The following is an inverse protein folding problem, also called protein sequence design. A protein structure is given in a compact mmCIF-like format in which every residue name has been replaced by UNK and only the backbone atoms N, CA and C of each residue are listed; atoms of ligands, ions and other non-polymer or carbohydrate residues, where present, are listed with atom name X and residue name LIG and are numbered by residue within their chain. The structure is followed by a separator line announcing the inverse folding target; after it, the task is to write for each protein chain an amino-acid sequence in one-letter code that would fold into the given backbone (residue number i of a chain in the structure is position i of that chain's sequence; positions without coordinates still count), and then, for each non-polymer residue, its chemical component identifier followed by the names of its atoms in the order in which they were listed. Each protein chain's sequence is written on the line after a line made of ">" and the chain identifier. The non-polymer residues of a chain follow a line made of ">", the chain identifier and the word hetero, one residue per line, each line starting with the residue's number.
data_IF_470448657694
#
_entry.id   IF_470448657694
#
_cell.length_a   1.000
_cell.length_b   1.000
_cell.length_c   1.000
_cell.angle_alpha   90.00
_cell.angle_beta   90.00
_cell.angle_gamma   90.00
#
_symmetry.space_group_name_H-M   'P 1'
#
loop_
_entity.id
_entity.type
_entity.pdbx_description
1 polymer ?
#
# COMPACT_ATOMS: atom_id res chain seq x y z
N UNK A 1 2.37 -11.60 -37.27
CA UNK A 1 2.03 -10.60 -36.53
C UNK A 1 3.18 -10.29 -35.65
N UNK A 2 4.06 -8.88 -35.72
CA UNK A 2 5.16 -8.84 -35.37
C UNK A 2 5.08 -7.90 -34.66
N UNK A 3 5.52 -8.48 -33.10
CA UNK A 3 5.19 -7.79 -31.49
C UNK A 3 6.24 -7.21 -31.60
N UNK A 4 6.07 -5.37 -31.78
CA UNK A 4 7.16 -4.75 -32.14
C UNK A 4 7.64 -4.48 -30.10
N UNK A 5 8.43 -4.90 -29.52
CA UNK A 5 8.39 -4.57 -28.12
C UNK A 5 9.71 -3.60 -28.18
N UNK A 6 8.82 -2.56 -27.79
CA UNK A 6 9.54 -1.07 -27.40
C UNK A 6 10.08 -1.15 -25.86
N UNK A 7 11.22 -2.01 -25.32
CA UNK A 7 11.85 -1.90 -24.59
C UNK A 7 12.36 -0.19 -24.36
N UNK A 8 11.93 0.64 -23.79
CA UNK A 8 11.67 1.86 -23.60
C UNK A 8 13.23 1.95 -22.37
N UNK A 9 13.95 2.05 -22.94
CA UNK A 9 15.13 2.90 -21.99
C UNK A 9 15.12 4.04 -22.24
N UNK A 10 15.34 4.94 -21.03
CA UNK A 10 15.46 6.44 -21.28
C UNK A 10 16.80 6.75 -21.53
N UNK A 11 17.68 6.02 -20.90
CA UNK A 11 19.34 6.10 -21.36
C UNK A 11 19.84 6.84 -19.82
N UNK A 12 18.73 6.83 -19.18
CA UNK A 12 19.18 6.89 -17.83
C UNK A 12 19.27 5.76 -16.76
N UNK A 13 20.32 5.20 -17.04
CA UNK A 13 20.64 3.81 -15.97
C UNK A 13 19.75 3.89 -14.63
N UNK A 14 19.46 4.77 -13.71
CA UNK A 14 18.97 5.06 -12.78
C UNK A 14 17.22 4.71 -12.98
N UNK A 15 16.95 5.63 -14.22
CA UNK A 15 15.41 5.51 -14.41
C UNK A 15 15.37 4.40 -15.30
N UNK A 16 16.12 3.61 -15.80
CA UNK A 16 15.93 2.69 -16.52
C UNK A 16 15.60 1.46 -15.33
N UNK A 17 16.56 1.31 -14.63
CA UNK A 17 16.41 0.29 -13.30
C UNK A 17 15.28 0.56 -12.65
N UNK A 18 14.93 1.83 -12.28
CA UNK A 18 13.67 2.02 -11.75
C UNK A 18 12.32 1.20 -12.43
N UNK A 19 12.10 1.69 -13.76
CA UNK A 19 11.21 1.25 -14.76
C UNK A 19 11.32 -0.68 -14.96
N UNK A 20 12.15 -0.98 -14.85
CA UNK A 20 12.83 -2.26 -14.61
C UNK A 20 12.01 -3.12 -13.57
N UNK A 21 12.19 -2.68 -12.57
CA UNK A 21 11.68 -3.16 -10.93
C UNK A 21 10.58 -2.52 -10.87
N UNK A 22 9.82 -1.55 -10.97
CA UNK A 22 8.07 -1.49 -11.22
C UNK A 22 7.72 -2.07 -12.41
N UNK A 23 8.56 -2.54 -13.45
CA UNK A 23 7.63 -3.60 -14.79
C UNK A 23 7.61 -5.31 -13.56
N UNK A 24 8.56 -5.58 -13.31
CA UNK A 24 9.02 -6.84 -13.02
C UNK A 24 7.92 -6.63 -11.34
N UNK A 25 7.59 -5.32 -10.46
CA UNK A 25 6.51 -5.75 -9.52
C UNK A 25 4.86 -5.42 -9.88
N UNK A 26 4.53 -5.14 -11.45
CA UNK A 26 3.45 -5.93 -12.00
C UNK A 26 3.39 -6.91 -12.54
N UNK A 27 4.29 -7.80 -12.74
CA UNK A 27 4.60 -9.30 -12.82
C UNK A 27 4.64 -9.95 -12.30
N UNK A 28 4.55 -9.80 -10.51
CA UNK A 28 4.69 -10.22 -9.56
C UNK A 28 3.08 -10.75 -9.06
N UNK A 29 2.91 -12.16 -8.58
CA UNK A 29 1.64 -12.44 -7.58
C UNK A 29 1.56 -11.68 -6.62
N UNK A 30 2.20 -10.10 -6.64
CA UNK A 30 2.09 -9.56 -5.00
C UNK A 30 0.90 -8.92 -5.25
N UNK A 31 0.11 -9.11 -3.76
CA UNK A 31 -1.42 -8.31 -4.17
C UNK A 31 -1.74 -8.47 -2.61
N UNK A 32 -2.21 -6.90 -2.55
CA UNK A 32 -3.17 -7.11 -1.01
C UNK A 32 -4.49 -6.92 -1.26
N UNK A 33 -5.81 -7.21 -0.82
CA UNK A 33 -6.72 -7.51 -0.59
C UNK A 33 -7.52 -7.16 0.45
N UNK A 34 -8.70 -6.12 0.15
CA UNK A 34 -9.14 -5.54 1.94
C UNK A 34 -10.80 -5.15 1.63
N UNK A 35 -11.43 -5.30 2.60
CA UNK A 35 -12.88 -5.04 2.66
C UNK A 35 -13.24 -3.73 3.70
N UNK A 36 -14.35 -3.14 3.15
CA UNK A 36 -14.55 -1.84 3.78
C UNK A 36 -15.77 -1.75 3.23
N UNK A 37 -16.98 -1.83 4.58
CA UNK A 37 -18.25 -1.54 4.34
C UNK A 37 -19.15 -2.69 2.91
N UNK A 38 -18.39 -4.22 3.44
CA UNK A 38 -19.21 -5.02 2.45
C UNK A 38 -18.02 -4.86 1.18
N UNK A 39 -17.50 -4.42 0.81
CA UNK A 39 -17.56 -3.98 -0.18
C UNK A 39 -15.59 -4.68 -0.80
N UNK A 40 -15.36 -5.33 -1.14
CA UNK A 40 -13.80 -5.76 -1.35
C UNK A 40 -12.98 -5.34 -2.87
N UNK A 41 -12.02 -4.69 -2.33
CA UNK A 41 -11.12 -4.15 -3.14
C UNK A 41 -9.60 -4.85 -3.55
N UNK A 42 -9.26 -5.08 -4.73
CA UNK A 42 -7.44 -5.79 -4.61
C UNK A 42 -6.85 -5.06 -5.65
N UNK A 43 -5.62 -4.93 -5.31
CA UNK A 43 -4.64 -4.35 -5.92
C UNK A 43 -3.41 -5.07 -5.97
N UNK A 44 -2.36 -4.62 -6.43
CA UNK A 44 -1.17 -5.01 -6.68
C UNK A 44 -0.30 -4.66 -5.11
N UNK A 45 0.46 -5.06 -4.98
CA UNK A 45 1.43 -4.42 -3.35
C UNK A 45 2.61 -4.66 -3.66
N UNK A 46 3.46 -3.78 -2.89
CA UNK A 46 4.36 -3.88 -2.68
C UNK A 46 5.07 -3.06 -1.12
N UNK A 47 6.44 -3.51 -0.52
CA UNK A 47 6.36 -3.35 0.44
C UNK A 47 8.05 -2.30 -0.19
N UNK A 48 8.26 -1.29 1.20
CA UNK A 48 9.21 -0.61 1.10
C UNK A 48 10.13 -0.43 2.66
N UNK A 49 11.32 -0.39 2.62
CA UNK A 49 11.91 0.23 3.97
C UNK A 49 12.54 1.64 3.62
N UNK A 50 11.86 2.38 4.62
CA UNK A 50 12.47 3.54 4.74
C UNK A 50 13.57 3.93 5.32
N UNK A 51 14.66 5.12 4.86
CA UNK A 51 15.89 5.26 5.55
C UNK A 51 15.81 5.38 7.34
N UNK A 52 14.54 5.66 7.54
CA UNK A 52 14.41 5.77 8.89
C UNK A 52 13.99 4.42 9.81
N UNK A 53 13.65 3.20 8.90
CA UNK A 53 13.42 2.06 9.52
C UNK A 53 12.08 1.81 10.06
N UNK A 54 11.15 2.94 8.97
CA UNK A 54 9.87 2.19 8.87
C UNK A 54 9.63 1.40 7.66
N UNK A 55 8.61 0.35 8.31
CA UNK A 55 8.65 -0.45 6.82
C UNK A 55 6.98 -0.21 6.26
N UNK A 56 6.70 -0.30 5.01
CA UNK A 56 5.74 0.39 4.43
C UNK A 56 5.11 -1.09 3.83
N UNK A 57 4.08 -0.76 3.45
CA UNK A 57 3.29 -2.11 2.82
C UNK A 57 2.05 -1.05 2.01
N UNK A 58 2.08 -0.84 1.38
CA UNK A 58 1.19 0.01 -0.03
C UNK A 58 0.89 -1.24 -1.02
N UNK A 59 -0.66 -0.52 -1.62
CA UNK A 59 -1.08 -0.85 -3.10
C UNK A 59 0.06 -0.37 -3.94
N UNK A 60 0.27 -0.70 -5.23
CA UNK A 60 0.90 -0.30 -6.47
C UNK A 60 0.76 0.93 -6.95
N UNK A 61 1.96 2.04 -6.66
CA UNK A 61 1.13 3.11 -7.41
C UNK A 61 1.20 3.25 -8.63
N UNK A 62 1.19 1.74 -9.51
CA UNK A 62 1.81 1.42 -11.19
C UNK A 62 0.44 1.33 -11.75
N UNK A 63 -0.20 2.01 -11.86
CA UNK A 63 -1.93 1.49 -12.46
C UNK A 63 -1.98 2.46 -13.47
N UNK A 64 -2.52 1.96 -14.89
CA UNK A 64 -2.57 1.95 -15.70
C UNK A 64 -3.73 3.27 -16.15
N UNK A 65 -4.69 3.15 -15.08
CA UNK A 65 -5.49 3.65 -14.43
C UNK A 65 -5.78 3.99 -13.25
N UNK A 66 -6.45 5.46 -12.74
CA UNK A 66 -6.60 6.03 -11.74
C UNK A 66 -7.60 4.85 -10.76
N UNK A 67 -6.22 4.62 -9.73
CA UNK A 67 -6.70 3.04 -8.89
C UNK A 67 -8.54 4.07 -8.22
N UNK A 68 -9.78 3.16 -8.59
CA UNK A 68 -10.50 3.81 -7.55
C UNK A 68 -10.33 3.27 -5.64
N UNK A 69 -9.11 2.91 -5.41
CA UNK A 69 -8.75 2.29 -4.25
C UNK A 69 -7.75 2.30 -3.98
N UNK A 70 -6.77 3.16 -2.92
CA UNK A 70 -5.15 2.64 -3.02
C UNK A 70 -5.23 2.64 -1.15
N UNK A 71 -4.24 2.14 -0.90
CA UNK A 71 -3.69 1.65 0.62
C UNK A 71 -2.76 2.08 0.94
N UNK A 72 -1.79 2.62 2.09
CA UNK A 72 -0.81 2.58 2.48
C UNK A 72 -0.85 2.37 4.38
N UNK A 73 0.34 1.33 4.77
CA UNK A 73 0.67 1.40 5.78
C UNK A 73 1.58 0.90 6.05
N UNK A 74 2.57 2.42 7.11
CA UNK A 74 3.99 2.49 7.37
C UNK A 74 3.68 2.61 9.10
N UNK A 75 4.86 1.84 9.29
CA UNK A 75 4.85 1.34 10.92
C UNK A 75 6.45 1.30 10.94
N UNK A 76 7.24 1.38 12.29
CA UNK A 76 8.00 1.87 13.19
C UNK A 76 8.30 0.41 13.76
N UNK A 77 9.26 -0.34 13.02
CA UNK A 77 9.43 -1.99 13.81
C UNK A 77 10.57 -2.64 12.92
N UNK A 78 10.57 -4.28 13.53
CA UNK A 78 11.20 -5.21 12.42
C UNK A 78 9.94 -5.46 11.61
N UNK A 79 10.48 -5.83 10.88
CA UNK A 79 9.34 -6.03 9.44
C UNK A 79 8.46 -7.69 9.46
N UNK A 80 8.82 -8.25 10.59
CA UNK A 80 8.13 -9.03 11.00
C UNK A 80 7.28 -8.60 12.04
N UNK A 81 6.26 -9.26 12.42
CA UNK A 81 5.38 -8.86 13.75
C UNK A 81 3.88 -8.31 13.92
N UNK A 82 3.53 -8.11 15.03
CA UNK A 82 2.48 -7.49 15.09
C UNK A 82 2.75 -5.96 15.39
N UNK A 83 2.21 -5.10 14.36
CA UNK A 83 2.75 -3.28 14.90
C UNK A 83 1.19 -2.71 14.75
N UNK A 84 1.20 -1.62 15.72
CA UNK A 84 0.48 -0.61 15.54
C UNK A 84 0.70 0.28 14.49
N UNK A 85 0.14 1.29 13.81
CA UNK A 85 -0.06 2.11 12.80
C UNK A 85 -1.28 3.53 12.48
N UNK A 86 -1.28 4.41 12.31
CA UNK A 86 -1.91 5.62 12.58
C UNK A 86 -1.97 6.40 13.94
N UNK A 87 -0.51 5.98 14.35
CA UNK A 87 -0.02 6.70 15.84
C UNK A 87 0.63 7.95 15.38
N UNK A 88 0.95 8.79 16.34
CA UNK A 88 1.66 9.85 16.15
C UNK A 88 3.11 9.74 15.08
N UNK A 89 3.57 8.38 15.26
CA UNK A 89 4.71 8.42 14.50
C UNK A 89 4.66 7.39 13.31
N UNK A 90 3.65 6.79 12.84
CA UNK A 90 3.32 6.03 12.18
C UNK A 90 1.80 6.13 11.24
N UNK A 91 2.34 6.41 9.89
CA UNK A 91 1.48 6.66 8.79
C UNK A 91 0.53 5.78 8.19
N UNK A 92 -0.81 6.13 8.30
CA UNK A 92 -1.37 5.45 7.18
C UNK A 92 -2.14 6.15 6.04
N UNK A 93 -2.40 6.23 4.76
CA UNK A 93 -3.63 6.45 4.00
C UNK A 93 -4.08 5.66 3.19
N UNK A 94 -5.51 5.79 3.48
CA UNK A 94 -6.88 5.07 2.33
C UNK A 94 -7.13 5.98 1.57
N UNK A 95 -7.02 5.17 0.42
CA UNK A 95 -8.13 6.38 -0.56
C UNK A 95 -9.28 5.47 -1.19
N UNK A 96 -10.64 5.70 -0.99
CA UNK A 96 -11.76 4.87 -1.76
C UNK A 96 -13.05 5.89 -2.02
N UNK A 97 -12.54 5.77 -3.62
CA UNK A 97 -13.66 6.32 -4.57
C UNK A 97 -13.70 7.96 -3.86
N UNK A 98 -12.15 8.41 -4.44
CA UNK A 98 -12.32 9.85 -4.18
C UNK A 98 -11.99 10.41 -2.84
N UNK A 99 -12.43 9.72 -1.61
CA UNK A 99 -12.28 9.99 -0.28
C UNK A 99 -11.15 9.28 0.07
N UNK A 100 -10.55 10.25 1.07
CA UNK A 100 -9.32 10.09 1.55
C UNK A 100 -9.66 9.52 3.23
N UNK A 101 -8.60 8.81 4.01
CA UNK A 101 -8.80 8.31 5.23
C UNK A 101 -7.79 8.22 6.03
N UNK A 102 -7.66 8.48 7.07
CA UNK A 102 -6.26 8.12 7.90
C UNK A 102 -6.84 6.54 8.17
N UNK A 103 -6.06 5.58 8.35
CA UNK A 103 -6.96 4.52 9.19
C UNK A 103 -5.80 4.00 10.65
N UNK A 104 -6.73 3.78 11.57
CA UNK A 104 -5.66 3.41 12.59
C UNK A 104 -6.69 1.54 13.00
N UNK A 105 -5.01 1.10 13.33
CA UNK A 105 -5.38 -0.20 13.53
C UNK A 105 -3.91 -1.02 13.90
N UNK A 106 -3.99 -2.04 13.97
CA UNK A 106 -2.90 -3.27 13.61
C UNK A 106 -3.16 -4.18 12.15
N UNK A 107 -1.46 -4.08 12.12
CA UNK A 107 -0.97 -4.55 11.27
C UNK A 107 -0.03 -6.24 11.66
N UNK A 108 -0.39 -7.43 11.07
CA UNK A 108 0.95 -8.26 11.53
C UNK A 108 1.58 -8.94 9.74
N UNK A 109 3.12 -8.94 9.75
CA UNK A 109 3.60 -9.45 9.12
C UNK A 109 4.33 -10.58 9.43
N UNK A 110 4.69 -11.32 8.47
CA UNK A 110 5.40 -12.45 8.29
C UNK A 110 6.27 -12.42 7.31
N UNK A 111 7.85 -12.42 7.63
CA UNK A 111 8.37 -12.31 6.32
C UNK A 111 9.68 -14.03 6.77
N UNK A 112 9.16 -14.52 5.20
CA UNK A 112 9.81 -15.81 4.89
C UNK A 112 10.68 -15.52 3.88
N UNK A 113 12.52 -15.24 4.01
CA UNK A 113 13.50 -15.20 2.79
C UNK A 113 12.73 -13.65 2.37
N UNK A 114 12.83 -13.80 0.65
CA UNK A 114 12.18 -12.37 0.37
C UNK A 114 10.76 -12.45 -0.15
N UNK A 115 9.81 -13.07 0.75
CA UNK A 115 8.74 -12.84 0.47
C UNK A 115 8.27 -12.48 2.01
N UNK A 116 7.00 -11.55 1.92
CA UNK A 116 6.28 -10.91 3.06
C UNK A 116 4.95 -10.63 2.89
N UNK A 117 4.02 -11.89 3.87
CA UNK A 117 2.73 -11.65 3.85
C UNK A 117 2.10 -11.33 5.29
N UNK A 118 0.98 -11.21 5.13
CA UNK A 118 0.42 -10.55 6.38
C UNK A 118 -1.08 -10.49 6.25
N UNK A 119 -1.87 -9.61 7.50
CA UNK A 119 -3.42 -9.27 7.56
C UNK A 119 -3.13 -7.88 8.23
N UNK A 120 -4.05 -7.15 8.32
CA UNK A 120 -4.48 -6.14 8.94
C UNK A 120 -5.88 -5.71 9.47
N UNK A 121 -6.31 -4.76 10.01
CA UNK A 121 -7.61 -4.94 10.79
C UNK A 121 -7.58 -3.43 11.16
N UNK A 122 -8.25 -2.31 11.19
CA UNK A 122 -8.69 -0.73 11.58
C UNK A 122 -9.54 -0.16 11.01
N UNK A 123 -10.32 1.26 11.67
CA UNK A 123 -11.07 1.83 11.82
C UNK A 123 -10.36 2.84 10.29
N UNK A 124 -11.62 3.26 9.78
CA UNK A 124 -11.28 4.56 8.83
C UNK A 124 -11.42 6.11 9.54
N UNK A 125 -10.58 7.13 9.37
CA UNK A 125 -11.36 8.48 9.81
C UNK A 125 -10.89 9.24 8.95
N UNK A 126 -12.01 10.05 8.07
CA UNK A 126 -12.41 10.78 6.90
C UNK A 126 -11.56 12.01 7.13
N UNK A 127 -10.93 12.19 6.28
CA UNK A 127 -9.76 13.48 6.14
C UNK A 127 -10.13 14.27 5.13
N UNK A 128 -10.61 15.63 5.64
CA UNK A 128 -11.23 16.28 4.77
C UNK A 128 -10.03 17.46 3.92
N UNK A 129 -10.28 17.63 2.69
CA UNK A 129 -9.62 19.12 2.20
C UNK A 129 -9.58 20.10 2.76
N UNK A 130 -10.52 20.61 3.17
CA UNK A 130 -10.50 22.03 4.26
C UNK A 130 -9.85 21.81 5.33
N UNK A 131 -9.76 20.52 5.99
CA UNK A 131 -9.33 20.74 7.53
C UNK A 131 -8.59 19.04 7.57
N UNK A 132 -7.23 18.97 7.38
CA UNK A 132 -6.16 17.97 7.22
C UNK A 132 -6.46 17.13 8.48
N UNK A 133 -7.04 17.29 8.78
CA UNK A 133 -7.15 16.82 10.85
C UNK A 133 -8.28 15.55 10.18
N UNK A 134 -7.57 14.16 10.62
CA UNK A 134 -8.76 13.18 10.73
C UNK A 134 -10.11 13.68 11.40
N UNK A 135 -11.35 13.20 11.14
CA UNK A 135 -12.44 13.24 11.37
C UNK A 135 -12.37 12.30 13.01
N UNK A 136 -13.13 12.81 14.14
CA UNK A 136 -13.27 12.13 15.37
C UNK A 136 -13.68 11.03 15.35
N UNK A 137 -14.73 11.03 14.41
CA UNK A 137 -15.47 9.66 14.41
C UNK A 137 -15.26 8.84 13.05
N UNK A 138 -15.03 7.48 13.79
CA UNK A 138 -14.52 6.55 12.52
C UNK A 138 -16.08 5.90 11.64
N UNK A 139 -15.39 5.96 10.25
CA UNK A 139 -16.56 6.11 9.24
C UNK A 139 -16.62 4.37 8.74
N UNK A 140 -15.88 3.75 9.21
CA UNK A 140 -15.98 1.72 9.49
C UNK A 140 -14.92 1.36 10.22
N UNK A 141 -14.85 0.38 10.10
CA UNK A 141 -14.06 -0.83 10.16
C UNK A 141 -13.84 -1.33 8.92
N UNK A 142 -11.91 -1.50 8.59
CA UNK A 142 -11.54 -2.22 7.12
C UNK A 142 -10.83 -3.23 7.96
N UNK A 143 -10.47 -4.23 6.98
CA UNK A 143 -9.69 -5.40 7.30
C UNK A 143 -9.26 -5.90 6.18
N UNK A 144 -7.71 -6.20 5.95
CA UNK A 144 -7.06 -6.79 4.82
C UNK A 144 -5.79 -7.93 4.89
N UNK A 145 -5.52 -8.28 3.67
CA UNK A 145 -4.38 -9.77 3.66
C UNK A 145 -3.36 -9.01 2.50
N UNK A 146 -2.41 -9.28 2.63
CA UNK A 146 -1.40 -9.28 1.89
C UNK A 146 -0.51 -10.33 1.64
N UNK A 147 -0.05 -10.58 0.36
CA UNK A 147 0.98 -11.31 -0.01
C UNK A 147 2.05 -10.80 -1.29
N UNK A 148 3.23 -10.51 -0.58
CA UNK A 148 4.35 -9.74 -1.61
C UNK A 148 5.95 -10.90 -1.64
#
# INVERSE_FOLDING_TARGET
>A
MTSVCFAQTTGDAKVDEMIKKMKQQQQSNASITYTFKGKTYKDAAMTDTTKKGYYQVLSSLIADKTPDSTILISFMGTASGTHQFGEKNNGSIVMLNGSVYQMKGTVTIVIKGAKASGSFQGELYLVRQKNPKPDAKSSGKISGTFKI
#
